data_IF_685850745884
#
_entry.id   IF_685850745884
#
_cell.length_a   1.000
_cell.length_b   1.000
_cell.length_c   1.000
_cell.angle_alpha   90.00
_cell.angle_beta   90.00
_cell.angle_gamma   90.00
#
_symmetry.space_group_name_H-M   'P 1'
#
loop_
_entity.id
_entity.type
_entity.pdbx_description
1 polymer ?
#
# COMPACT_ATOMS: atom_id res chain seq x y z
N UNK A 1 -0.80 16.92 8.85
CA UNK A 1 0.25 17.20 8.24
C UNK A 1 0.42 16.43 6.99
N UNK A 2 1.25 16.06 5.69
CA UNK A 2 0.68 14.76 5.27
C UNK A 2 1.96 13.92 5.55
N UNK A 3 2.97 14.20 6.76
CA UNK A 3 4.33 13.62 7.18
C UNK A 3 3.38 12.29 7.88
N UNK A 4 2.39 12.88 8.95
CA UNK A 4 1.32 12.16 10.17
C UNK A 4 0.57 11.56 8.90
N UNK A 5 0.25 11.56 7.56
CA UNK A 5 -0.54 10.84 7.12
C UNK A 5 -0.07 9.81 6.44
N UNK A 6 1.06 9.87 5.88
CA UNK A 6 1.99 8.94 5.42
C UNK A 6 2.79 7.81 6.34
N UNK A 7 3.17 8.17 7.78
CA UNK A 7 3.53 7.74 8.81
C UNK A 7 2.13 6.58 9.55
N UNK A 8 0.97 7.02 9.13
CA UNK A 8 -0.07 6.36 9.67
C UNK A 8 -0.24 5.19 8.43
N UNK A 9 -0.15 5.07 7.27
CA UNK A 9 -0.23 4.25 5.98
C UNK A 9 1.11 3.38 6.10
N UNK A 10 2.15 3.64 7.03
CA UNK A 10 3.19 2.85 6.74
C UNK A 10 3.01 1.81 7.72
N UNK A 11 2.49 2.05 8.80
CA UNK A 11 2.05 1.33 9.86
C UNK A 11 1.14 0.37 9.79
N UNK A 12 -0.02 0.72 8.78
CA UNK A 12 -0.67 -0.22 8.59
C UNK A 12 -0.21 -1.02 6.75
N UNK A 13 0.48 -0.94 6.30
CA UNK A 13 1.14 -1.82 5.64
C UNK A 13 1.87 -2.80 5.92
N UNK A 14 2.99 -1.88 6.82
CA UNK A 14 4.05 -3.01 7.67
C UNK A 14 2.71 -3.97 8.51
N UNK A 15 1.74 -3.81 8.79
CA UNK A 15 0.96 -5.06 9.51
C UNK A 15 0.34 -5.45 8.43
N UNK A 16 -0.32 -4.85 7.73
CA UNK A 16 -0.21 -6.16 6.09
C UNK A 16 0.97 -6.97 5.79
N UNK A 17 2.03 -6.31 5.77
CA UNK A 17 3.19 -7.38 5.38
C UNK A 17 3.41 -8.45 5.84
N UNK A 18 3.14 -8.18 7.53
CA UNK A 18 3.44 -9.20 8.58
C UNK A 18 2.54 -10.37 8.22
N UNK A 19 0.85 -10.15 7.73
CA UNK A 19 -0.05 -10.56 8.09
C UNK A 19 0.36 -11.76 6.88
N UNK A 20 0.20 -11.09 5.85
CA UNK A 20 0.86 -12.06 4.44
C UNK A 20 2.21 -12.97 4.62
N UNK A 21 3.08 -12.26 4.99
CA UNK A 21 4.30 -13.25 5.04
C UNK A 21 3.96 -14.17 6.14
N UNK A 22 3.63 -14.29 7.11
CA UNK A 22 2.88 -15.57 7.90
C UNK A 22 2.10 -16.23 7.75
N UNK A 23 2.07 -15.81 6.22
CA UNK A 23 0.92 -16.79 5.43
C UNK A 23 1.20 -17.79 4.32
N UNK A 24 2.79 -17.08 3.74
CA UNK A 24 3.57 -17.36 2.79
C UNK A 24 2.86 -16.75 1.41
N UNK A 25 2.11 -15.59 1.62
CA UNK A 25 1.05 -15.15 0.09
C UNK A 25 2.55 -14.20 -0.27
N UNK A 26 3.23 -14.34 -1.38
CA UNK A 26 4.64 -13.87 -1.52
C UNK A 26 3.76 -12.38 -2.53
N UNK A 27 2.92 -12.86 -3.30
CA UNK A 27 2.26 -11.67 -3.84
C UNK A 27 1.60 -10.88 -3.34
N UNK A 28 0.93 -11.12 -2.02
CA UNK A 28 0.37 -10.23 -1.38
C UNK A 28 1.42 -9.15 -0.15
N UNK A 29 2.40 -9.90 -0.05
CA UNK A 29 3.39 -9.61 0.83
C UNK A 29 4.16 -8.04 -0.08
N UNK A 30 4.39 -8.64 -1.53
CA UNK A 30 5.08 -7.64 -2.27
C UNK A 30 4.66 -6.30 -2.36
N UNK A 31 2.96 -6.46 -2.59
CA UNK A 31 2.11 -5.58 -3.14
C UNK A 31 2.20 -4.80 -1.64
N UNK A 32 2.43 -4.99 -0.27
CA UNK A 32 2.32 -4.25 0.62
C UNK A 32 3.76 -3.46 1.08
N UNK A 33 4.28 -4.21 0.49
CA UNK A 33 6.26 -3.48 0.42
C UNK A 33 6.02 -2.63 -0.68
N UNK A 34 5.72 -2.69 -2.00
CA UNK A 34 5.58 -1.50 -3.31
C UNK A 34 4.94 -0.31 -2.56
N UNK A 35 3.66 -1.05 -1.91
CA UNK A 35 2.96 0.66 -1.21
C UNK A 35 3.91 1.04 0.26
N UNK A 36 4.79 0.61 0.83
CA UNK A 36 5.48 0.89 1.43
C UNK A 36 6.52 1.96 1.05
N UNK A 37 7.19 1.60 -0.02
CA UNK A 37 8.16 2.04 -0.79
C UNK A 37 7.76 3.39 -1.51
N UNK A 38 6.49 3.25 -1.73
CA UNK A 38 5.33 4.32 -2.57
C UNK A 38 5.34 5.23 -1.41
N UNK A 39 4.87 5.11 -0.54
CA UNK A 39 5.12 6.21 0.26
C UNK A 39 6.25 7.28 0.92
N UNK A 40 7.41 5.84 1.32
CA UNK A 40 8.43 6.75 1.11
C UNK A 40 9.43 7.63 -0.36
N UNK A 41 8.56 7.58 -1.28
CA UNK A 41 8.90 7.99 -2.45
C UNK A 41 7.93 9.08 -1.89
N UNK A 42 6.96 9.23 -1.58
CA UNK A 42 5.77 10.26 -1.34
C UNK A 42 6.35 11.18 -0.63
N UNK A 43 7.12 10.62 0.80
CA UNK A 43 7.50 11.80 1.98
C UNK A 43 8.96 12.48 1.00
N UNK A 44 9.64 11.95 0.53
CA UNK A 44 10.53 12.11 -0.69
C UNK A 44 10.71 13.30 -1.09
N UNK A 45 9.64 13.35 -2.24
CA UNK A 45 9.02 13.95 -3.35
C UNK A 45 8.31 15.35 -2.70
N UNK A 46 7.72 15.27 -1.20
CA UNK A 46 7.00 15.91 -0.79
C UNK A 46 8.12 17.19 -0.18
N UNK A 47 9.58 16.43 0.43
CA UNK A 47 10.78 17.40 0.98
C UNK A 47 11.50 18.12 0.18
N UNK A 48 10.90 17.31 -1.11
CA UNK A 48 12.16 18.36 -2.19
C UNK A 48 11.12 19.26 -3.64
N UNK A 49 9.81 19.35 -2.64
CA UNK A 49 8.57 20.13 -3.32
C UNK A 49 8.35 19.64 -5.18
N UNK A 50 8.97 18.17 -5.61
CA UNK A 50 8.42 17.84 -6.55
C UNK A 50 7.40 17.10 -6.72
N UNK A 51 6.52 17.75 -7.23
CA UNK A 51 5.05 17.77 -7.95
C UNK A 51 4.89 16.38 -9.07
N UNK A 52 6.16 16.20 -9.83
CA UNK A 52 5.97 15.27 -10.86
C UNK A 52 6.57 13.77 -9.74
N UNK A 53 7.24 13.90 -8.94
CA UNK A 53 7.70 12.50 -7.99
C UNK A 53 6.03 12.25 -7.40
N UNK A 54 5.77 13.04 -6.45
CA UNK A 54 4.77 13.21 -5.83
C UNK A 54 3.74 12.41 -6.62
N UNK A 55 3.25 12.50 -7.65
CA UNK A 55 1.76 12.09 -8.87
C UNK A 55 2.46 10.62 -9.40
N UNK A 56 4.17 10.72 -9.32
CA UNK A 56 4.33 9.28 -9.68
C UNK A 56 4.22 8.71 -8.19
N UNK A 57 4.64 8.84 -7.05
CA UNK A 57 4.44 8.17 -5.98
C UNK A 57 3.21 7.71 -5.36
N UNK A 58 2.45 8.44 -6.04
CA UNK A 58 0.42 8.97 -5.20
C UNK A 58 0.04 7.17 -6.59
N UNK A 59 0.62 7.55 -7.81
CA UNK A 59 -0.23 6.48 -8.91
C UNK A 59 0.54 5.07 -8.44
N UNK A 60 1.54 4.57 -8.10
CA UNK A 60 2.09 3.88 -7.41
C UNK A 60 1.40 3.36 -6.34
N UNK A 61 1.30 3.86 -5.35
CA UNK A 61 0.70 3.85 -4.22
C UNK A 61 -1.16 3.25 -4.64
N UNK A 62 -1.55 3.99 -5.30
CA UNK A 62 -3.50 3.37 -5.91
C UNK A 62 -2.93 2.19 -6.37
N UNK A 63 -1.87 1.82 -7.48
CA UNK A 63 -1.59 0.69 -8.11
C UNK A 63 -1.70 -0.46 -7.39
N UNK A 64 -0.81 -0.44 -6.02
CA UNK A 64 -1.18 -1.09 -5.34
C UNK A 64 -2.01 -1.72 -4.39
N UNK A 65 -3.40 -0.51 -4.25
CA UNK A 65 -4.39 -1.20 -3.42
C UNK A 65 -5.23 -1.56 -4.56
N UNK A 66 -5.29 -1.09 -5.77
CA UNK A 66 -5.81 -1.87 -6.65
C UNK A 66 -5.57 -3.17 -6.80
N UNK A 67 -4.49 -3.56 -7.33
CA UNK A 67 -4.02 -5.15 -7.34
C UNK A 67 -3.93 -5.62 -6.22
N UNK A 68 -3.62 -5.44 -5.22
CA UNK A 68 -3.99 -6.50 -3.76
C UNK A 68 -5.32 -6.86 -3.50
N UNK A 69 -6.16 -5.71 -3.94
CA UNK A 69 -7.92 -6.03 -3.56
C UNK A 69 -8.11 -6.74 -4.71
N UNK A 70 -7.76 -6.49 -5.88
CA UNK A 70 -8.40 -7.53 -7.09
C UNK A 70 -7.94 -8.89 -6.83
N UNK A 71 -6.56 -8.89 -6.61
CA UNK A 71 -6.20 -10.19 -5.92
C UNK A 71 -6.37 -11.13 -4.90
N UNK A 72 -6.99 -10.83 -4.23
CA UNK A 72 -6.82 -11.44 -2.58
C UNK A 72 -7.76 -10.45 -1.76
N UNK A 73 -9.25 -9.91 -2.07
CA UNK A 73 -10.07 -9.48 -1.51
C UNK A 73 -11.42 -9.70 -1.97
N UNK A 74 -12.83 -10.06 -1.79
CA UNK A 74 -13.94 -10.50 -2.45
C UNK A 74 -15.04 -9.47 -2.04
N UNK A 75 -16.05 -9.18 -2.94
CA UNK A 75 -17.07 -8.59 -2.49
C UNK A 75 -18.28 -9.96 -2.27
N UNK A 76 -18.61 -9.71 -0.73
CA UNK A 76 -19.85 -10.44 -0.61
C UNK A 76 -21.35 -9.72 -0.09
N UNK A 77 -22.06 -10.78 0.19
CA UNK A 77 -23.68 -10.26 0.75
C UNK A 77 -23.34 -9.36 2.10
N UNK A 78 -22.22 -9.97 2.98
CA UNK A 78 -22.05 -9.40 4.27
C UNK A 78 -20.69 -8.12 4.21
N UNK A 79 -20.17 -7.73 3.07
CA UNK A 79 -19.22 -7.15 2.70
C UNK A 79 -17.77 -8.07 1.85
N UNK A 80 -16.72 -7.28 2.80
CA UNK A 80 -15.48 -7.71 1.96
C UNK A 80 -14.73 -8.88 2.75
N UNK A 81 -14.13 -10.16 2.43
CA UNK A 81 -13.65 -10.81 3.03
C UNK A 81 -11.77 -10.89 1.94
N UNK A 82 -10.99 -12.03 2.65
CA UNK A 82 -10.22 -12.30 1.95
C UNK A 82 -10.60 -13.55 1.54
N UNK A 83 -9.74 -13.66 -0.19
CA UNK A 83 -10.49 -14.57 -1.17
C UNK A 83 -10.11 -16.56 -0.12
N UNK A 84 -10.72 -17.08 -0.69
CA UNK A 84 -10.28 -18.73 -0.57
C UNK A 84 -8.75 -18.91 -0.50
#
# INVERSE_FOLDING_TARGET
ELDTEVGRLQAFFEQIEIFWSARGVDDATGFAQEALQALESLSTAATQEDQTAARDALQRLQGSCQSCHEGFREETDDGYRIKP
#
